data_IF_114845533429
#
_entry.id   IF_114845533429
#
_cell.length_a   1.000
_cell.length_b   1.000
_cell.length_c   1.000
_cell.angle_alpha   90.00
_cell.angle_beta   90.00
_cell.angle_gamma   90.00
#
_symmetry.space_group_name_H-M   'P 1'
#
loop_
_entity.id
_entity.type
_entity.pdbx_description
1 polymer ?
#
# COMPACT_ATOMS: atom_id res chain seq x y z
N UNK A 1 12.81 3.81 12.12
CA UNK A 1 13.56 2.51 12.49
C UNK A 1 13.41 2.06 14.38
N UNK A 2 13.44 0.72 14.31
CA UNK A 2 13.59 -0.08 15.56
C UNK A 2 14.40 -0.96 15.62
N UNK A 3 15.04 -0.89 16.31
CA UNK A 3 16.15 -2.09 17.43
C UNK A 3 15.53 -2.59 18.37
N UNK A 4 15.60 -3.74 18.47
CA UNK A 4 15.08 -4.92 19.33
C UNK A 4 15.94 -6.01 19.58
N UNK A 5 16.39 -6.65 21.03
CA UNK A 5 17.12 -7.58 20.83
C UNK A 5 16.51 -8.54 22.04
N UNK A 6 16.21 -9.92 21.65
CA UNK A 6 15.11 -10.61 22.49
C UNK A 6 16.50 -12.37 22.86
N UNK A 7 16.97 -12.16 23.72
CA UNK A 7 18.12 -13.21 24.02
C UNK A 7 19.33 -13.11 22.97
N UNK A 8 18.88 -13.70 21.97
CA UNK A 8 20.50 -13.77 21.00
C UNK A 8 19.64 -13.43 19.74
N UNK A 9 18.27 -13.48 19.81
CA UNK A 9 18.01 -12.35 18.24
C UNK A 9 17.98 -11.28 18.12
N UNK A 10 18.28 -10.48 17.03
CA UNK A 10 18.55 -9.14 17.20
C UNK A 10 17.38 -8.77 15.55
N UNK A 11 16.63 -7.93 16.06
CA UNK A 11 15.61 -7.65 15.73
C UNK A 11 15.92 -5.69 14.96
N UNK A 12 15.83 -5.87 13.48
CA UNK A 12 15.40 -4.59 12.85
C UNK A 12 14.20 -4.49 12.37
N UNK A 13 13.10 -3.12 12.89
CA UNK A 13 11.56 -3.24 12.54
C UNK A 13 11.28 -1.85 11.86
N UNK A 14 10.62 -1.96 11.13
CA UNK A 14 10.15 -0.53 9.82
C UNK A 14 8.87 -1.07 10.15
N UNK A 15 7.97 0.01 10.61
CA UNK A 15 6.21 -0.39 10.59
C UNK A 15 5.66 0.17 9.55
N UNK A 16 6.18 1.25 8.85
CA UNK A 16 5.45 2.15 7.32
C UNK A 16 7.18 2.17 6.66
N UNK A 17 6.89 0.87 6.34
CA UNK A 17 8.52 0.85 4.84
C UNK A 17 8.36 2.01 3.55
N UNK A 18 8.73 2.89 3.44
CA UNK A 18 8.63 3.34 1.93
C UNK A 18 9.44 3.16 1.11
N UNK A 19 9.51 3.41 -0.47
CA UNK A 19 10.48 3.32 -1.17
C UNK A 19 12.07 3.42 -0.39
N UNK A 20 11.99 4.35 0.24
CA UNK A 20 13.06 5.26 0.24
C UNK A 20 13.72 4.11 1.49
N UNK A 21 13.48 2.78 2.08
CA UNK A 21 13.73 2.43 3.09
C UNK A 21 14.09 1.15 1.80
N UNK A 22 14.38 0.92 0.50
CA UNK A 22 14.88 -0.09 0.21
C UNK A 22 16.56 0.10 0.09
N UNK A 23 16.70 -1.22 0.02
CA UNK A 23 18.11 -1.28 0.21
C UNK A 23 18.93 -2.60 0.88
N UNK A 24 20.04 -2.70 0.90
CA UNK A 24 21.48 -3.51 1.24
C UNK A 24 21.05 -2.90 2.93
N UNK A 25 20.80 -4.14 3.72
CA UNK A 25 20.98 -4.30 5.17
C UNK A 25 22.38 -4.85 5.56
N UNK A 26 22.60 -4.56 7.40
CA UNK A 26 24.00 -5.25 7.22
C UNK A 26 23.67 -5.29 8.83
N UNK A 27 23.88 -7.02 9.38
CA UNK A 27 24.31 -7.28 11.18
C UNK A 27 25.24 -7.43 10.88
N UNK A 28 26.24 -6.50 11.83
CA UNK A 28 27.49 -6.99 12.24
C UNK A 28 27.50 -7.01 14.13
N UNK A 29 28.53 -8.10 14.17
CA UNK A 29 28.68 -8.61 15.08
C UNK A 29 29.99 -8.93 15.50
N UNK A 30 30.73 -9.03 16.56
CA UNK A 30 32.02 -9.58 16.71
C UNK A 30 32.34 -11.00 16.14
N UNK A 31 31.41 -11.76 16.09
CA UNK A 31 31.96 -12.97 15.30
C UNK A 31 31.52 -13.37 14.02
N UNK A 32 30.97 -11.89 13.10
CA UNK A 32 30.84 -11.88 12.10
C UNK A 32 29.84 -11.16 11.32
N UNK A 33 29.60 -11.16 10.12
CA UNK A 33 28.36 -9.92 9.56
C UNK A 33 27.46 -11.04 8.63
N UNK A 34 26.08 -10.59 8.69
CA UNK A 34 24.89 -11.19 7.87
C UNK A 34 24.32 -9.52 7.26
N UNK A 35 24.24 -10.01 5.34
CA UNK A 35 23.61 -9.11 4.96
C UNK A 35 22.33 -9.77 3.85
N UNK A 36 21.40 -8.85 4.01
CA UNK A 36 19.97 -8.48 3.15
C UNK A 36 19.41 -7.58 2.63
N UNK A 37 18.99 -7.82 1.87
CA UNK A 37 18.50 -7.15 0.56
C UNK A 37 16.68 -6.87 1.13
N UNK A 38 16.89 -5.60 1.34
CA UNK A 38 14.95 -5.19 1.25
C UNK A 38 14.39 -4.28 0.09
N UNK A 39 13.54 -5.20 -0.80
CA UNK A 39 12.81 -4.51 -1.49
C UNK A 39 11.62 -4.21 -1.34
N UNK A 40 11.32 -2.97 -1.55
CA UNK A 40 9.64 -2.25 -1.20
C UNK A 40 9.13 -1.74 -2.67
N UNK A 41 8.17 -2.48 -2.73
CA UNK A 41 7.24 -2.17 -3.70
C UNK A 41 6.42 -1.28 -3.26
N UNK A 42 5.61 -0.21 -4.25
CA UNK A 42 4.72 0.60 -3.99
C UNK A 42 3.26 -0.51 -4.36
N UNK A 43 2.38 -0.13 -3.20
CA UNK A 43 1.08 -1.08 -3.36
C UNK A 43 0.44 -0.23 -4.28
N UNK A 44 0.47 -1.12 -5.40
CA UNK A 44 -0.69 -0.39 -6.28
C UNK A 44 -1.76 -0.13 -5.80
N UNK A 45 -2.54 0.98 -6.38
CA UNK A 45 -3.47 1.22 -6.17
C UNK A 45 -4.29 0.10 -7.77
N UNK A 46 -5.62 -0.75 -6.50
CA UNK A 46 -6.43 -1.67 -7.62
C UNK A 46 -7.29 -1.12 -7.35
N UNK A 47 -8.53 -1.29 -8.69
CA UNK A 47 -9.56 -1.41 -8.63
C UNK A 47 -10.26 -2.40 -8.55
N UNK A 48 -10.78 -2.72 -7.64
CA UNK A 48 -11.38 -4.60 -7.48
C UNK A 48 -13.00 -4.80 -8.22
N UNK A 49 -13.55 -3.88 -7.98
CA UNK A 49 -15.15 -3.30 -8.57
C UNK A 49 -15.34 -1.80 -9.33
N UNK A 50 -14.73 -2.28 -10.79
CA UNK A 50 -15.11 -1.00 -11.57
C UNK A 50 -17.02 -0.67 -11.60
N UNK A 51 -16.39 0.69 -12.01
CA UNK A 51 -18.50 1.43 -12.07
C UNK A 51 -18.78 0.34 -13.69
N UNK A 52 -20.14 0.18 -13.54
CA UNK A 52 -20.83 -0.46 -14.67
C UNK A 52 -21.86 0.75 -15.12
N UNK A 53 -22.00 0.40 -16.07
CA UNK A 53 -23.94 1.07 -17.09
C UNK A 53 -24.37 1.26 -16.35
N UNK A 54 -25.37 1.87 -16.29
CA UNK A 54 -26.59 1.87 -15.53
C UNK A 54 -28.00 2.37 -16.47
N UNK A 55 -29.09 1.59 -16.59
CA UNK A 55 -30.25 2.27 -17.00
C UNK A 55 -31.20 2.11 -15.46
N UNK A 56 -32.08 3.56 -15.44
CA UNK A 56 -32.89 4.05 -14.63
C UNK A 56 -33.97 4.43 -15.19
N UNK A 57 -35.02 4.42 -14.72
CA UNK A 57 -36.08 5.18 -14.71
C UNK A 57 -36.14 6.62 -14.66
N UNK A 58 -37.45 7.09 -15.45
CA UNK A 58 -37.20 8.58 -15.09
C UNK A 58 -37.95 8.58 -13.11
N UNK A 59 -36.62 9.78 -12.51
CA UNK A 59 -37.25 10.20 -11.13
C UNK A 59 -36.81 8.71 -10.13
N UNK A 60 -36.18 7.96 -10.54
CA UNK A 60 -35.81 6.49 -10.16
C UNK A 60 -33.92 6.88 -9.26
N UNK A 61 -33.64 6.74 -8.47
CA UNK A 61 -32.23 6.69 -7.91
C UNK A 61 -31.39 5.59 -8.93
N UNK A 62 -30.30 6.62 -9.11
CA UNK A 62 -29.08 6.00 -9.80
C UNK A 62 -27.71 6.18 -8.56
N UNK A 63 -27.10 4.72 -8.99
CA UNK A 63 -25.95 4.80 -8.10
C UNK A 63 -24.86 4.02 -8.43
N UNK A 64 -23.82 4.93 -8.81
CA UNK A 64 -22.30 4.07 -9.23
C UNK A 64 -21.88 4.14 -7.93
N UNK A 65 -21.00 2.45 -8.24
CA UNK A 65 -20.35 1.77 -6.79
C UNK A 65 -18.71 1.50 -7.53
N UNK A 66 -17.28 1.68 -6.95
CA UNK A 66 -16.69 1.78 -7.27
C UNK A 66 -15.72 1.06 -5.84
N UNK A 67 -14.82 -0.05 -6.00
CA UNK A 67 -14.35 -0.25 -4.98
C UNK A 67 -12.90 -0.69 -5.57
N UNK A 68 -12.05 0.20 -4.60
CA UNK A 68 -10.36 0.18 -4.76
C UNK A 68 -9.72 -0.34 -3.52
N UNK A 69 -8.57 -1.24 -3.83
CA UNK A 69 -7.66 -1.59 -2.97
C UNK A 69 -7.04 -0.82 -1.27
N UNK A 70 -7.37 0.54 -1.83
CA UNK A 70 -6.96 0.98 -0.46
C UNK A 70 -8.07 2.02 0.14
N UNK A 71 -8.46 2.14 0.98
CA UNK A 71 -9.61 2.75 2.25
C UNK A 71 -9.15 4.76 2.27
N UNK A 72 -8.33 5.03 1.47
CA UNK A 72 -7.59 5.88 2.80
C UNK A 72 -7.65 6.82 0.52
N UNK A 73 -7.66 6.43 0.04
CA UNK A 73 -8.04 6.60 -1.36
C UNK A 73 -9.18 7.25 -1.59
N UNK A 74 -8.88 8.66 -1.89
CA UNK A 74 -10.24 9.80 -2.13
C UNK A 74 -10.35 9.35 -3.92
N UNK A 75 -11.81 9.14 -4.20
CA UNK A 75 -12.51 8.99 -5.42
C UNK A 75 -12.52 10.27 -5.95
N UNK A 76 -12.61 11.02 -7.13
CA UNK A 76 -13.26 12.16 -7.86
C UNK A 76 -14.35 11.72 -8.80
N UNK A 77 -15.45 12.15 -9.29
CA UNK A 77 -16.34 11.60 -9.94
C UNK A 77 -16.65 12.61 -10.77
N UNK A 78 -16.59 12.42 -12.23
CA UNK A 78 -17.03 13.43 -13.01
C UNK A 78 -17.80 13.08 -14.02
N UNK A 79 -18.40 14.00 -14.38
CA UNK A 79 -19.60 14.01 -15.37
C UNK A 79 -19.08 14.77 -16.63
N UNK A 80 -19.01 14.04 -18.08
CA UNK A 80 -18.78 14.59 -19.08
C UNK A 80 -17.02 15.18 -19.09
N UNK A 81 -16.12 14.40 -18.06
CA UNK A 81 -15.37 14.93 -18.02
C UNK A 81 -14.70 16.33 -16.79
N UNK A 82 -15.78 16.86 -16.56
CA UNK A 82 -16.17 17.98 -15.65
C UNK A 82 -16.54 17.44 -14.16
N UNK A 83 -15.29 17.63 -13.26
CA UNK A 83 -16.02 17.12 -11.27
C UNK A 83 -17.06 18.14 -11.30
#
# INVERSE_FOLDING_TARGET
YRFKKDGQRHHLIINEATLEDAGRYALRTSGGQALAELIVQEKKLEVYQSIADLTVGSKDQAVFKCEVSDENVRGVWLKNGKE
#
